data_IF_144374755748
#
_entry.id   IF_144374755748
#
_cell.length_a   1.000
_cell.length_b   1.000
_cell.length_c   1.000
_cell.angle_alpha   90.00
_cell.angle_beta   90.00
_cell.angle_gamma   90.00
#
_symmetry.space_group_name_H-M   'P 1'
#
loop_
_entity.id
_entity.type
_entity.pdbx_description
1 polymer ?
#
# COMPACT_ATOMS: atom_id res chain seq x y z
N UNK A 1 -9.74 28.74 -4.21
CA UNK A 1 -8.66 27.78 -4.94
C UNK A 1 -7.65 27.36 -4.38
N UNK A 2 -7.89 25.86 -4.19
CA UNK A 2 -7.49 25.31 -3.24
C UNK A 2 -6.46 24.17 -4.13
N UNK A 3 -4.99 24.44 -4.18
CA UNK A 3 -3.82 23.64 -4.75
C UNK A 3 -4.15 22.25 -4.67
N UNK A 4 -4.30 22.00 -6.04
CA UNK A 4 -4.10 20.38 -6.47
C UNK A 4 -2.91 20.32 -6.71
N UNK A 5 -1.97 19.79 -5.97
CA UNK A 5 -0.66 19.06 -5.73
C UNK A 5 -0.75 18.03 -5.74
N UNK A 6 -0.80 17.91 -7.24
CA UNK A 6 -0.47 16.24 -8.26
C UNK A 6 1.07 15.59 -7.97
N UNK A 7 1.11 15.35 -7.13
CA UNK A 7 2.61 14.92 -7.10
C UNK A 7 3.18 13.86 -8.25
N UNK A 8 3.52 14.53 -9.06
CA UNK A 8 3.96 14.04 -9.94
C UNK A 8 4.89 12.71 -10.30
N UNK A 9 5.18 12.40 -9.42
CA UNK A 9 6.51 11.60 -9.72
C UNK A 9 6.09 10.19 -9.02
N UNK A 10 5.00 10.17 -8.24
CA UNK A 10 4.70 8.37 -8.14
C UNK A 10 3.34 8.23 -9.11
N UNK A 11 2.56 9.21 -9.68
CA UNK A 11 2.34 9.11 -11.14
C UNK A 11 2.92 8.61 -12.38
N UNK A 12 4.06 9.21 -12.17
CA UNK A 12 5.14 9.08 -13.38
C UNK A 12 5.02 7.08 -13.48
N UNK A 13 5.81 6.76 -12.66
CA UNK A 13 5.97 5.00 -12.03
C UNK A 13 4.25 4.27 -12.68
N UNK A 14 3.55 5.16 -12.16
CA UNK A 14 2.36 4.11 -12.19
C UNK A 14 2.02 4.53 -14.13
N UNK A 15 2.15 5.35 -14.63
CA UNK A 15 2.13 5.53 -15.89
C UNK A 15 2.67 4.92 -17.00
N UNK A 16 4.22 4.40 -16.25
CA UNK A 16 5.13 3.19 -17.02
C UNK A 16 4.98 2.10 -16.79
N UNK A 17 3.71 1.25 -15.88
CA UNK A 17 3.14 0.26 -16.17
C UNK A 17 1.94 0.07 -16.67
N UNK A 18 0.85 1.02 -17.07
CA UNK A 18 -0.33 0.89 -17.64
C UNK A 18 -0.10 1.84 -19.00
N UNK A 19 -0.96 1.23 -19.90
CA UNK A 19 -1.25 1.89 -21.11
C UNK A 19 -1.79 3.04 -21.39
N UNK A 20 -0.87 4.05 -20.57
CA UNK A 20 -1.36 5.84 -20.66
C UNK A 20 -1.82 6.45 -21.97
N UNK A 21 -1.29 5.71 -22.46
CA UNK A 21 -1.26 6.73 -23.99
C UNK A 21 -2.38 6.00 -25.12
N UNK A 22 -3.45 5.10 -24.26
CA UNK A 22 -4.32 5.01 -24.79
C UNK A 22 -5.94 5.71 -24.07
N UNK A 23 -6.67 5.92 -24.56
CA UNK A 23 -8.04 6.69 -24.14
C UNK A 23 -8.36 5.79 -22.87
N UNK A 24 -8.50 4.55 -22.79
CA UNK A 24 -8.98 3.75 -21.95
C UNK A 24 -8.02 4.09 -21.17
N UNK A 25 -6.59 3.84 -21.36
CA UNK A 25 -5.22 3.30 -19.52
C UNK A 25 -5.57 4.78 -19.65
N UNK A 26 -5.82 5.99 -19.84
CA UNK A 26 -6.28 7.00 -19.29
C UNK A 26 -6.97 7.41 -18.77
N UNK A 27 -8.15 6.95 -18.58
CA UNK A 27 -9.27 7.50 -18.17
C UNK A 27 -9.46 6.48 -17.27
N UNK A 28 -9.71 5.10 -17.59
CA UNK A 28 -9.85 3.76 -17.01
C UNK A 28 -9.07 3.84 -15.51
N UNK A 29 -7.54 4.83 -15.44
CA UNK A 29 -6.70 3.92 -14.89
C UNK A 29 -6.54 5.15 -13.56
N UNK A 30 -5.72 6.53 -14.81
CA UNK A 30 -5.33 7.70 -13.99
C UNK A 30 -6.47 8.64 -13.15
N UNK A 31 -7.40 8.79 -14.22
CA UNK A 31 -8.58 9.47 -13.50
C UNK A 31 -9.38 8.69 -12.32
N UNK A 32 -8.95 7.54 -12.30
CA UNK A 32 -9.48 7.10 -10.60
C UNK A 32 -8.79 6.64 -9.57
N UNK A 33 -6.84 7.23 -9.97
CA UNK A 33 -5.66 7.41 -8.98
C UNK A 33 -5.52 8.57 -8.11
N UNK A 34 -5.88 8.74 -7.12
CA UNK A 34 -5.33 9.95 -6.24
C UNK A 34 -4.18 9.84 -5.76
N UNK A 35 -3.19 10.18 -5.78
CA UNK A 35 -1.78 9.85 -5.05
C UNK A 35 -1.63 11.27 -4.63
N UNK A 36 -0.84 11.13 -3.29
CA UNK A 36 -0.52 12.33 -2.29
C UNK A 36 0.57 11.78 -1.93
N UNK A 37 1.88 13.00 -1.33
CA UNK A 37 2.98 12.13 -1.11
C UNK A 37 2.90 12.34 0.45
N UNK A 38 1.81 12.91 1.51
CA UNK A 38 1.85 12.72 2.48
C UNK A 38 0.60 12.22 2.94
N UNK A 39 -0.05 12.15 3.92
CA UNK A 39 -1.54 12.52 4.23
C UNK A 39 -2.01 13.51 3.99
N UNK A 40 -3.21 13.74 3.51
CA UNK A 40 -4.02 15.24 3.44
C UNK A 40 -4.76 15.13 4.56
N UNK A 41 -4.49 16.25 5.13
CA UNK A 41 -5.58 16.17 5.80
C UNK A 41 -7.32 17.01 5.69
N UNK A 42 -8.27 16.23 6.31
CA UNK A 42 -9.60 15.66 6.06
C UNK A 42 -10.41 15.92 5.10
N UNK A 43 -10.11 14.84 4.08
CA UNK A 43 -10.87 13.42 5.24
C UNK A 43 -9.98 12.08 4.75
N UNK A 44 -9.02 12.33 4.68
CA UNK A 44 -8.10 11.20 4.45
C UNK A 44 -7.61 10.64 5.74
N UNK A 45 -7.41 11.31 6.66
CA UNK A 45 -7.06 11.20 7.90
C UNK A 45 -7.77 10.34 8.69
N UNK A 46 -9.17 10.42 8.64
CA UNK A 46 -10.02 9.58 9.74
C UNK A 46 -10.19 8.56 8.93
N UNK A 47 -9.79 7.81 7.87
CA UNK A 47 -10.26 7.04 7.37
C UNK A 47 -9.21 5.53 7.50
N UNK A 48 -9.59 4.27 7.74
CA UNK A 48 -8.52 3.63 7.81
C UNK A 48 -8.03 3.09 6.81
N UNK A 49 -6.64 3.14 6.81
CA UNK A 49 -5.73 3.14 5.73
C UNK A 49 -5.30 1.79 5.77
N UNK A 50 -5.43 1.21 4.61
CA UNK A 50 -5.49 -0.14 4.07
C UNK A 50 -3.94 0.19 3.63
N UNK A 51 -3.22 -1.71 4.01
CA UNK A 51 -1.68 -2.11 3.77
C UNK A 51 -1.62 -2.89 2.21
N UNK A 52 -0.74 -2.91 1.67
CA UNK A 52 -0.67 -4.42 0.85
C UNK A 52 0.49 -4.70 1.73
N UNK A 53 0.59 -6.23 2.08
CA UNK A 53 1.55 -6.43 2.86
C UNK A 53 2.69 -7.15 1.92
N UNK A 54 2.67 -6.93 0.57
CA UNK A 54 3.44 -7.63 -0.47
C UNK A 54 4.57 -6.87 -0.75
N UNK A 55 3.82 -5.03 -0.55
CA UNK A 55 4.86 -4.26 -0.65
C UNK A 55 5.78 -3.59 -0.20
N UNK A 56 6.00 -4.33 1.38
CA UNK A 56 6.69 -4.13 2.70
C UNK A 56 7.82 -4.20 2.42
N UNK A 57 8.69 -3.13 2.95
CA UNK A 57 10.04 -3.62 3.00
C UNK A 57 10.20 -4.69 3.80
N UNK A 58 9.74 -4.63 5.01
CA UNK A 58 9.79 -5.87 6.16
C UNK A 58 9.52 -7.29 5.83
N UNK A 59 8.45 -7.30 4.74
CA UNK A 59 8.16 -8.90 4.80
C UNK A 59 9.87 -9.52 3.53
N UNK A 60 10.53 -9.21 4.05
CA UNK A 60 11.81 -9.75 3.41
C UNK A 60 11.54 -11.28 3.64
N UNK A 61 11.61 -12.55 2.81
CA UNK A 61 11.12 -13.58 3.20
C UNK A 61 12.10 -14.35 4.69
N UNK A 62 13.41 -13.65 4.59
CA UNK A 62 13.85 -14.20 6.10
C UNK A 62 13.27 -13.38 7.31
N UNK A 63 12.67 -12.46 7.24
CA UNK A 63 12.21 -12.16 8.60
C UNK A 63 10.80 -12.91 8.56
N UNK A 64 10.17 -12.81 7.68
CA UNK A 64 8.73 -13.55 7.79
C UNK A 64 8.99 -15.65 8.57
N UNK A 65 9.79 -15.92 7.70
CA UNK A 65 9.82 -17.42 8.42
C UNK A 65 10.94 -17.28 9.66
N UNK A 66 11.53 -16.42 10.49
CA UNK A 66 12.00 -16.06 11.39
C UNK A 66 10.82 -15.59 12.63
N UNK A 67 9.87 -14.74 11.98
CA UNK A 67 8.71 -14.36 13.03
C UNK A 67 7.82 -15.98 12.84
N UNK A 68 7.50 -16.52 12.10
CA UNK A 68 6.73 -18.03 11.89
C UNK A 68 7.35 -18.51 12.95
N UNK A 69 8.24 -18.78 12.71
CA UNK A 69 9.36 -19.88 14.07
C UNK A 69 9.50 -19.14 15.29
N UNK A 70 9.33 -17.97 15.39
CA UNK A 70 9.18 -17.60 16.73
C UNK A 70 7.48 -17.23 17.50
N UNK A 71 6.77 -17.59 16.37
CA UNK A 71 5.32 -17.55 17.10
C UNK A 71 4.98 -19.15 16.89
N UNK A 72 5.13 -20.21 16.95
CA UNK A 72 5.07 -21.59 16.91
C UNK A 72 5.04 -22.30 18.49
N UNK A 73 6.26 -21.49 19.32
CA UNK A 73 5.64 -21.83 20.73
C UNK A 73 5.15 -21.15 21.58
N UNK A 74 4.84 -19.90 21.58
CA UNK A 74 3.55 -19.66 21.79
C UNK A 74 2.00 -20.03 21.54
N UNK A 75 2.15 -20.53 20.41
CA UNK A 75 0.51 -20.66 19.74
C UNK A 75 0.49 -22.44 20.46
N UNK A 76 1.51 -23.09 20.87
CA UNK A 76 1.82 -24.33 21.55
C UNK A 76 1.30 -24.01 23.13
N UNK A 77 1.79 -22.98 23.35
CA UNK A 77 1.55 -22.87 24.68
C UNK A 77 0.02 -22.25 25.54
N UNK A 78 -0.52 -21.78 24.32
CA UNK A 78 -1.47 -21.04 24.39
C UNK A 78 -2.50 -22.46 24.25
N UNK A 79 -2.38 -22.88 23.20
CA UNK A 79 -3.17 -24.21 23.28
C UNK A 79 -3.54 -25.26 24.06
N UNK A 80 -1.80 -25.25 25.01
CA UNK A 80 -1.76 -26.14 25.96
C UNK A 80 -2.34 -26.29 26.97
N UNK A 81 -2.90 -24.62 27.13
CA UNK A 81 -3.35 -24.21 28.34
C UNK A 81 -4.98 -23.64 28.09
N UNK A 82 -5.05 -23.99 26.67
CA UNK A 82 -6.77 -24.02 26.29
C UNK A 82 -7.24 -25.66 27.00
#
# INVERSE_FOLDING_TARGET
>A
MGLQNDSSQDQAWVCRMIPHKTKHGFVAALARLKAYEDVPDAPYDKIKRMVIPDALKYSSVAVQELENKRKERPKLAYERKK
#
